data_IF_942106397432
#
_entry.id   IF_942106397432
#
_cell.length_a   1.000
_cell.length_b   1.000
_cell.length_c   1.000
_cell.angle_alpha   90.00
_cell.angle_beta   90.00
_cell.angle_gamma   90.00
#
_symmetry.space_group_name_H-M   'P 1'
#
loop_
_entity.id
_entity.type
_entity.pdbx_description
1 polymer ?
#
# COMPACT_ATOMS: atom_id res chain seq x y z
N UNK A 1 -43.69 -6.58 -8.01
CA UNK A 1 -42.53 -7.19 -7.95
C UNK A 1 -41.74 -6.17 -7.92
N UNK A 2 -40.79 -6.22 -6.85
CA UNK A 2 -39.87 -4.92 -6.82
C UNK A 2 -38.51 -5.44 -7.25
N UNK A 3 -38.10 -4.88 -8.35
CA UNK A 3 -36.81 -4.51 -8.60
C UNK A 3 -35.81 -4.56 -8.31
N UNK A 4 -35.44 -5.36 -7.58
CA UNK A 4 -34.22 -5.57 -6.24
C UNK A 4 -32.73 -5.04 -7.52
N UNK A 5 -32.45 -3.62 -7.29
CA UNK A 5 -31.06 -3.29 -8.31
C UNK A 5 -30.21 -4.84 -8.03
N UNK A 6 -29.51 -5.35 -9.27
CA UNK A 6 -28.20 -6.24 -8.70
C UNK A 6 -26.96 -5.44 -7.62
N UNK A 7 -27.03 -6.69 -7.03
CA UNK A 7 -25.54 -6.28 -6.29
C UNK A 7 -24.26 -5.55 -6.46
N UNK A 8 -23.97 -4.29 -6.22
CA UNK A 8 -23.25 -3.64 -6.33
C UNK A 8 -21.74 -4.96 -6.56
N UNK A 9 -21.47 -4.22 -7.72
CA UNK A 9 -19.97 -4.83 -8.05
C UNK A 9 -18.97 -5.41 -7.02
N UNK A 10 -17.99 -6.39 -7.39
CA UNK A 10 -16.83 -6.49 -6.42
C UNK A 10 -15.49 -5.59 -6.90
N UNK A 11 -14.79 -5.04 -6.25
CA UNK A 11 -13.60 -4.60 -7.32
C UNK A 11 -12.50 -5.46 -6.59
N UNK A 12 -11.19 -5.65 -7.75
CA UNK A 12 -10.40 -6.72 -7.61
C UNK A 12 -9.41 -6.05 -6.21
N UNK A 13 -9.52 -4.74 -5.80
CA UNK A 13 -8.93 -4.90 -4.67
C UNK A 13 -9.38 -5.04 -3.46
N UNK A 14 -10.74 -5.26 -3.81
CA UNK A 14 -11.79 -5.59 -2.51
C UNK A 14 -11.46 -7.01 -2.07
N UNK A 15 -11.55 -7.87 -3.07
CA UNK A 15 -11.09 -9.28 -2.84
C UNK A 15 -9.44 -9.46 -1.81
N UNK A 16 -8.40 -8.10 -2.09
CA UNK A 16 -7.15 -8.15 -1.67
C UNK A 16 -7.23 -7.79 -0.35
N UNK A 17 -8.15 -7.02 -0.26
CA UNK A 17 -8.38 -6.21 1.36
C UNK A 17 -9.17 -7.33 1.95
N UNK A 18 -10.05 -8.07 1.52
CA UNK A 18 -10.42 -9.58 2.47
C UNK A 18 -10.02 -10.23 2.86
N UNK A 19 -8.95 -10.81 2.34
CA UNK A 19 -8.04 -11.93 2.46
C UNK A 19 -7.25 -11.24 3.72
N UNK A 20 -6.42 -9.51 3.48
CA UNK A 20 -5.84 -9.37 4.33
C UNK A 20 -6.47 -9.33 5.92
N UNK A 21 -7.91 -8.94 5.84
CA UNK A 21 -8.80 -9.11 6.86
C UNK A 21 -10.33 -8.24 6.63
N UNK A 22 -11.07 -9.46 6.91
CA UNK A 22 -12.69 -8.88 6.25
C UNK A 22 -13.24 -7.79 7.30
N UNK A 23 -13.00 -7.81 8.47
CA UNK A 23 -12.88 -6.56 9.52
C UNK A 23 -12.34 -5.34 9.36
N UNK A 24 -11.55 -5.29 8.51
CA UNK A 24 -10.91 -3.98 7.70
C UNK A 24 -11.40 -3.65 6.50
N UNK A 25 -11.98 -4.46 5.99
CA UNK A 25 -13.27 -3.93 4.94
C UNK A 25 -14.61 -3.45 5.21
N UNK A 26 -15.16 -4.07 6.23
CA UNK A 26 -16.04 -3.38 6.93
C UNK A 26 -16.04 -1.90 7.37
N UNK A 27 -14.90 -1.78 7.99
CA UNK A 27 -14.24 -0.33 8.35
C UNK A 27 -14.25 0.61 7.59
N UNK A 28 -13.83 0.21 6.02
CA UNK A 28 -13.39 1.07 4.43
C UNK A 28 -14.86 1.17 4.25
N UNK A 29 -15.87 0.17 4.23
CA UNK A 29 -16.89 1.00 3.86
C UNK A 29 -17.89 1.91 4.76
N UNK A 30 -17.47 1.70 5.95
CA UNK A 30 -18.28 2.62 6.52
C UNK A 30 -17.62 4.44 6.71
N UNK A 31 -16.55 4.46 6.88
CA UNK A 31 -15.51 5.66 7.04
C UNK A 31 -14.59 6.17 5.65
N UNK A 32 -14.93 6.33 4.46
CA UNK A 32 -14.48 6.55 3.36
C UNK A 32 -12.95 7.42 3.93
N UNK A 33 -12.90 8.47 4.54
CA UNK A 33 -12.81 9.95 4.45
C UNK A 33 -11.36 9.91 5.79
N UNK A 34 -10.06 9.72 5.34
CA UNK A 34 -9.25 9.93 6.94
C UNK A 34 -8.14 10.01 5.95
N UNK A 35 -7.51 11.07 5.44
CA UNK A 35 -6.04 11.18 5.35
C UNK A 35 -6.11 12.75 6.17
N UNK A 36 -5.31 13.32 6.82
CA UNK A 36 -4.13 14.43 6.41
C UNK A 36 -2.96 13.77 8.24
N UNK A 37 -1.73 14.25 7.96
CA UNK A 37 -0.88 14.59 9.47
C UNK A 37 -0.23 15.78 10.16
N UNK A 38 0.03 15.62 11.31
CA UNK A 38 1.39 16.55 12.08
C UNK A 38 0.56 17.86 12.59
N UNK A 39 0.55 18.05 13.74
CA UNK A 39 1.15 19.32 14.38
C UNK A 39 1.91 19.69 15.58
N UNK A 40 3.39 20.49 15.41
CA UNK A 40 4.15 20.45 16.13
C UNK A 40 4.44 21.78 16.83
N UNK A 41 4.97 22.03 18.37
CA UNK A 41 5.35 23.52 18.69
C UNK A 41 5.22 22.76 20.50
N UNK A 42 6.51 23.07 21.00
CA UNK A 42 7.53 24.26 21.38
C UNK A 42 7.41 24.79 22.36
N UNK A 43 8.53 24.89 22.87
CA UNK A 43 8.99 26.28 24.05
C UNK A 43 9.16 25.50 25.18
N UNK A 44 9.70 26.69 26.69
CA UNK A 44 10.75 27.77 26.63
C UNK A 44 11.96 27.50 27.43
N UNK A 45 13.09 28.50 27.28
CA UNK A 45 14.14 28.53 28.67
C UNK A 45 14.17 29.98 29.25
N UNK A 46 14.15 29.93 30.44
CA UNK A 46 14.43 31.26 31.13
C UNK A 46 14.97 30.88 32.31
N UNK A 47 16.43 32.36 32.30
CA UNK A 47 16.62 32.13 34.23
C UNK A 47 18.13 32.37 34.44
N UNK A 48 18.81 33.48 33.72
CA UNK A 48 19.79 34.52 34.62
C UNK A 48 20.75 34.34 35.47
N UNK A 49 22.05 33.83 35.00
CA UNK A 49 23.08 35.29 35.27
C UNK A 49 23.28 35.82 36.58
N UNK A 50 24.72 36.29 36.92
CA UNK A 50 26.26 35.61 36.88
C UNK A 50 26.62 36.18 38.06
N UNK A 51 27.66 35.62 38.48
CA UNK A 51 29.17 36.31 39.25
C UNK A 51 30.06 36.50 38.19
N UNK A 52 30.88 37.60 38.46
CA UNK A 52 31.68 38.59 37.65
C UNK A 52 32.65 38.61 38.63
N UNK A 53 33.77 38.16 38.30
CA UNK A 53 35.13 38.02 37.22
C UNK A 53 35.97 37.12 36.73
N UNK A 54 36.08 36.11 38.13
CA UNK A 54 36.89 34.77 37.81
C UNK A 54 35.70 33.79 36.82
N UNK A 55 34.72 33.83 37.18
CA UNK A 55 33.67 33.22 36.63
C UNK A 55 33.31 33.72 35.22
N UNK A 56 33.84 35.59 34.97
CA UNK A 56 34.33 35.62 33.35
C UNK A 56 35.24 35.02 32.79
N UNK A 57 35.77 34.88 32.94
CA UNK A 57 37.33 34.28 32.37
C UNK A 57 37.03 32.53 31.83
N UNK A 58 36.39 31.86 32.94
CA UNK A 58 36.01 30.43 32.64
C UNK A 58 34.56 30.21 32.61
N UNK A 59 33.76 31.18 32.81
CA UNK A 59 33.15 31.75 31.79
C UNK A 59 32.73 31.91 30.26
N UNK A 60 33.66 32.69 29.81
CA UNK A 60 34.20 33.16 28.14
C UNK A 60 34.64 31.83 27.46
N UNK A 61 35.45 31.09 28.38
CA UNK A 61 36.40 29.66 28.00
C UNK A 61 34.91 28.85 27.80
N UNK A 62 34.14 28.33 28.94
CA UNK A 62 33.35 27.74 28.55
C UNK A 62 32.52 28.08 27.87
N UNK A 63 31.57 29.33 27.61
CA UNK A 63 30.75 29.89 26.39
C UNK A 63 31.47 29.86 25.31
N UNK A 64 32.76 29.85 24.78
CA UNK A 64 33.58 29.41 23.84
C UNK A 64 33.31 28.00 23.54
N UNK A 65 33.69 27.16 24.40
CA UNK A 65 33.53 25.49 24.54
C UNK A 65 31.68 25.46 23.91
N UNK A 66 30.93 25.96 25.01
CA UNK A 66 29.65 25.27 24.41
C UNK A 66 28.85 26.17 22.95
N UNK A 67 29.52 27.19 22.67
CA UNK A 67 29.18 27.41 21.18
C UNK A 67 29.36 27.09 20.56
N UNK A 68 31.18 26.57 20.39
CA UNK A 68 31.73 25.67 19.66
C UNK A 68 30.67 24.49 19.54
N UNK A 69 30.46 23.85 20.53
CA UNK A 69 29.57 22.79 20.50
C UNK A 69 28.01 22.69 19.90
N UNK A 70 27.77 23.75 20.39
CA UNK A 70 26.34 24.63 20.09
C UNK A 70 26.48 24.41 18.30
N UNK A 71 27.43 25.26 17.48
CA UNK A 71 27.72 25.12 16.28
C UNK A 71 28.39 24.10 15.36
N UNK A 72 28.88 23.10 16.38
CA UNK A 72 28.84 21.46 15.88
C UNK A 72 27.51 20.64 16.10
N UNK A 73 26.70 21.18 16.47
CA UNK A 73 25.92 20.84 16.35
C UNK A 73 24.49 21.06 15.58
N UNK A 74 24.96 21.77 15.30
CA UNK A 74 23.73 22.39 14.39
C UNK A 74 24.04 22.40 12.97
N UNK A 75 25.65 22.37 12.79
CA UNK A 75 26.28 21.57 11.61
C UNK A 75 25.62 20.08 11.44
N UNK A 76 26.22 19.79 12.14
CA UNK A 76 25.59 17.86 11.95
C UNK A 76 24.00 17.57 12.12
N UNK A 77 22.99 18.76 12.72
CA UNK A 77 21.90 18.81 12.11
C UNK A 77 21.79 18.87 10.89
N UNK A 78 21.99 20.13 10.57
CA UNK A 78 21.50 20.48 8.85
C UNK A 78 22.31 19.28 7.72
N UNK A 79 23.72 18.72 8.22
CA UNK A 79 24.14 17.73 7.62
C UNK A 79 23.25 15.93 7.60
N UNK A 80 22.82 16.17 8.51
CA UNK A 80 21.99 14.75 8.68
C UNK A 80 20.09 14.78 8.24
N UNK A 81 19.93 16.10 7.90
CA UNK A 81 18.81 16.73 7.06
C UNK A 81 18.85 16.46 5.67
N UNK A 82 19.86 17.36 5.45
CA UNK A 82 20.62 17.17 4.18
C UNK A 82 20.67 15.95 3.29
N UNK A 83 20.96 14.63 4.23
CA UNK A 83 21.56 13.81 3.95
C UNK A 83 20.24 12.81 3.64
N UNK A 84 19.16 13.04 4.72
CA UNK A 84 18.31 12.41 4.89
C UNK A 84 17.35 13.08 3.23
N UNK A 85 16.98 13.87 2.71
CA UNK A 85 16.52 15.20 2.14
C UNK A 85 17.53 14.58 0.95
N UNK A 86 19.15 14.40 0.52
CA UNK A 86 19.23 13.67 -0.42
C UNK A 86 18.95 12.08 -0.86
N UNK A 87 18.95 11.29 0.05
CA UNK A 87 18.87 9.78 0.05
C UNK A 87 17.28 9.72 -0.41
N UNK A 88 16.27 11.05 0.35
CA UNK A 88 14.66 10.98 0.08
C UNK A 88 14.93 11.27 -1.64
N UNK A 89 15.19 12.24 -1.67
CA UNK A 89 15.41 12.52 -3.42
C UNK A 89 15.99 11.42 -4.18
N UNK A 90 17.20 10.80 -3.87
CA UNK A 90 17.72 9.90 -4.77
C UNK A 90 16.39 8.68 -4.82
N UNK A 91 16.30 8.02 -3.35
CA UNK A 91 14.97 7.02 -3.24
C UNK A 91 14.08 7.55 -4.26
N UNK A 92 13.44 9.08 -4.47
CA UNK A 92 12.12 9.14 -4.87
C UNK A 92 12.31 9.20 -6.60
N UNK A 93 14.01 9.36 -6.74
CA UNK A 93 14.22 10.06 -8.35
C UNK A 93 14.84 8.30 -9.06
N UNK A 94 14.98 7.44 -7.75
CA UNK A 94 15.54 5.96 -8.64
C UNK A 94 14.15 5.09 -8.80
N UNK A 95 12.99 5.12 -7.55
CA UNK A 95 11.61 4.87 -7.84
C UNK A 95 11.08 5.81 -8.95
N UNK A 96 11.15 5.15 -10.00
CA UNK A 96 10.46 5.58 -11.24
C UNK A 96 9.44 4.93 -11.20
N UNK A 97 8.15 4.83 -10.34
CA UNK A 97 6.95 4.35 -10.96
C UNK A 97 6.10 4.18 -12.37
N UNK A 98 7.16 4.33 -13.12
CA UNK A 98 6.75 4.58 -14.35
C UNK A 98 7.86 4.78 -15.16
N UNK A 99 8.73 3.71 -15.33
CA UNK A 99 9.33 3.31 -16.03
C UNK A 99 9.26 1.90 -16.38
N UNK A 100 8.88 1.97 -17.40
CA UNK A 100 8.65 0.74 -18.72
C UNK A 100 8.53 -0.82 -17.68
N UNK A 101 7.53 -1.07 -17.19
CA UNK A 101 7.47 -2.06 -16.56
C UNK A 101 6.84 -3.06 -17.85
N UNK A 102 8.58 -4.12 -18.22
CA UNK A 102 8.29 -4.95 -18.56
C UNK A 102 8.63 -6.25 -17.98
N UNK A 103 8.25 -7.69 -18.71
CA UNK A 103 8.28 -8.79 -18.59
C UNK A 103 8.44 -9.89 -19.36
N UNK A 104 9.53 -10.41 -19.43
CA UNK A 104 10.50 -10.86 -20.35
C UNK A 104 10.79 -10.51 -21.49
N UNK A 105 11.18 -9.40 -21.02
CA UNK A 105 11.77 -8.38 -22.45
C UNK A 105 10.40 -7.45 -23.20
N UNK A 106 9.54 -8.27 -22.91
CA UNK A 106 8.04 -7.45 -23.38
C UNK A 106 7.71 -6.12 -22.38
N UNK A 107 7.30 -5.19 -23.75
CA UNK A 107 6.89 -3.89 -22.46
C UNK A 107 5.44 -3.67 -22.11
N UNK A 108 5.48 -3.80 -20.81
CA UNK A 108 3.84 -2.92 -20.42
C UNK A 108 3.08 -1.81 -20.54
N UNK A 109 1.87 -1.53 -21.40
CA UNK A 109 1.37 -0.66 -21.38
C UNK A 109 0.45 -0.10 -19.96
N UNK A 110 0.77 1.19 -19.73
CA UNK A 110 -0.45 1.43 -18.69
C UNK A 110 -1.87 1.10 -19.20
N UNK A 111 -2.64 1.10 -18.47
CA UNK A 111 -3.94 1.04 -18.38
C UNK A 111 -4.78 2.27 -17.75
N UNK A 112 -5.34 2.67 -18.09
CA UNK A 112 -5.98 4.04 -17.92
C UNK A 112 -7.79 4.02 -17.42
N UNK A 113 -8.53 2.54 -18.47
CA UNK A 113 -9.66 2.51 -18.14
C UNK A 113 -10.05 1.41 -16.74
N UNK A 114 -11.28 1.86 -16.35
CA UNK A 114 -12.16 0.48 -15.26
C UNK A 114 -12.57 0.11 -16.53
N UNK A 115 -12.59 -1.09 -16.58
CA UNK A 115 -13.03 -2.57 -16.70
C UNK A 115 -13.64 -3.48 -15.89
N UNK A 116 -14.76 -3.72 -16.67
CA UNK A 116 -15.97 -4.22 -15.97
C UNK A 116 -16.42 -5.70 -16.23
N UNK A 117 -16.32 -6.77 -15.42
CA UNK A 117 -17.05 -8.05 -15.79
C UNK A 117 -18.19 -8.45 -15.17
N UNK A 118 -18.95 -8.13 -15.68
CA UNK A 118 -20.72 -8.26 -15.15
C UNK A 118 -21.27 -9.70 -14.94
N UNK A 119 -20.63 -10.51 -15.87
CA UNK A 119 -20.74 -11.87 -15.73
C UNK A 119 -20.04 -12.68 -14.64
N UNK A 120 -18.95 -12.00 -14.27
CA UNK A 120 -17.94 -12.24 -12.89
C UNK A 120 -19.02 -11.30 -11.57
N UNK A 121 -19.36 -10.36 -11.94
CA UNK A 121 -19.31 -9.39 -10.81
C UNK A 121 -18.63 -8.30 -10.38
N UNK A 122 -17.29 -8.36 -10.95
CA UNK A 122 -15.96 -7.52 -10.80
C UNK A 122 -16.24 -6.62 -11.62
N UNK A 123 -15.42 -5.44 -11.23
CA UNK A 123 -15.01 -4.25 -11.68
C UNK A 123 -13.74 -3.80 -11.58
N UNK A 124 -12.51 -3.32 -12.21
CA UNK A 124 -11.61 -2.52 -11.89
C UNK A 124 -10.28 -2.10 -13.60
N UNK A 125 -9.29 -1.45 -12.40
CA UNK A 125 -8.82 -0.72 -13.33
C UNK A 125 -7.37 -1.86 -13.47
N UNK A 126 -7.00 -2.75 -14.07
CA UNK A 126 -5.36 -3.03 -14.24
C UNK A 126 -4.27 -2.04 -14.12
N UNK A 127 -3.58 -2.15 -13.75
CA UNK A 127 -2.42 -1.48 -13.72
C UNK A 127 -1.87 -0.87 -15.17
N UNK A 128 -1.60 -1.99 -15.56
CA UNK A 128 -0.71 -2.52 -16.35
C UNK A 128 -1.07 -2.92 -17.66
N UNK A 129 -1.06 -3.34 -18.69
CA UNK A 129 -1.34 -4.57 -19.45
C UNK A 129 0.26 -5.06 -20.70
N UNK A 130 0.37 -6.25 -20.79
CA UNK A 130 1.20 -6.63 -21.50
C UNK A 130 0.44 -7.19 -23.19
N UNK A 131 0.97 -7.13 -24.03
CA UNK A 131 0.12 -7.49 -25.40
C UNK A 131 1.64 -8.15 -25.69
N UNK A 132 1.08 -10.00 -25.58
CA UNK A 132 1.59 -10.95 -26.10
C UNK A 132 0.88 -11.96 -27.37
N UNK A 133 1.06 -12.22 -28.34
CA UNK A 133 0.82 -12.98 -29.44
C UNK A 133 -0.78 -12.40 -29.59
N UNK A 134 -1.22 -11.26 -29.20
CA UNK A 134 -2.65 -11.04 -29.13
C UNK A 134 -3.28 -10.88 -28.45
N UNK A 135 -2.59 -11.68 -26.95
CA UNK A 135 -3.56 -10.93 -26.04
C UNK A 135 -2.52 -10.40 -24.96
N UNK A 136 -4.08 -10.17 -24.27
CA UNK A 136 -3.82 -8.83 -23.20
C UNK A 136 -3.45 -9.54 -21.51
N UNK A 137 -2.47 -9.50 -21.23
CA UNK A 137 -1.90 -10.18 -19.98
C UNK A 137 -1.66 -9.03 -19.21
N UNK A 138 -2.85 -8.71 -17.79
CA UNK A 138 -2.58 -8.17 -16.93
C UNK A 138 -1.35 -8.31 -15.99
N UNK A 139 -0.76 -7.10 -15.23
CA UNK A 139 -0.10 -7.08 -14.70
C UNK A 139 -0.20 -6.21 -13.48
N UNK A 140 -0.35 -6.66 -11.92
CA UNK A 140 -0.25 -6.28 -10.98
C UNK A 140 0.76 -5.88 -9.74
N UNK A 141 1.29 -4.28 -10.40
CA UNK A 141 2.63 -3.65 -9.94
C UNK A 141 1.95 -3.43 -8.39
N UNK A 142 2.89 -3.74 -7.50
CA UNK A 142 3.09 -3.97 -6.01
C UNK A 142 4.61 -2.94 -5.77
N UNK A 143 4.08 -2.22 -4.72
CA UNK A 143 5.13 -0.60 -4.31
C UNK A 143 5.43 -1.55 -2.83
N UNK A 144 5.59 -2.69 -2.73
CA UNK A 144 6.41 -3.33 -1.59
C UNK A 144 7.73 -3.90 -2.19
N UNK A 145 8.65 -4.34 -1.69
CA UNK A 145 9.79 -5.33 -1.80
C UNK A 145 9.24 -6.74 -1.93
N UNK A 146 9.29 -7.87 -2.90
CA UNK A 146 8.60 -9.29 -3.41
C UNK A 146 8.66 -10.18 -1.79
N UNK A 147 7.99 -11.13 -1.66
CA UNK A 147 8.12 -12.46 -0.53
C UNK A 147 8.68 -12.76 -1.55
N UNK A 148 9.23 -14.43 -0.83
CA UNK A 148 10.04 -15.69 -1.51
C UNK A 148 8.65 -16.15 -2.42
N UNK A 149 7.86 -15.93 -2.12
CA UNK A 149 6.31 -16.83 -2.63
C UNK A 149 5.37 -15.73 -3.15
N UNK A 150 4.39 -15.32 -3.79
CA UNK A 150 3.28 -14.61 -4.12
C UNK A 150 2.45 -14.64 -2.52
N UNK A 151 1.79 -13.86 -2.06
CA UNK A 151 0.88 -13.24 -1.08
C UNK A 151 -0.39 -13.60 -1.89
N UNK A 152 -0.87 -14.79 -1.24
CA UNK A 152 -2.03 -15.04 -1.98
C UNK A 152 -3.52 -13.54 -2.06
N UNK A 153 -3.68 -12.85 -1.27
CA UNK A 153 -3.94 -11.84 -1.43
C UNK A 153 -4.14 -11.27 -3.16
N UNK A 154 -2.24 -11.14 -3.35
CA UNK A 154 -1.84 -10.41 -4.48
C UNK A 154 -2.19 -11.37 -5.94
N UNK A 155 -2.59 -13.00 -5.43
CA UNK A 155 -2.98 -13.58 -6.35
C UNK A 155 -4.26 -13.41 -7.03
N UNK A 156 -4.98 -13.33 -5.86
CA UNK A 156 -6.43 -13.77 -5.94
C UNK A 156 -7.40 -11.71 -6.59
N UNK A 157 -6.03 -11.08 -6.29
CA UNK A 157 -6.25 -9.50 -7.00
C UNK A 157 -5.87 -9.55 -8.29
N UNK A 158 -5.26 -10.61 -8.69
CA UNK A 158 -4.51 -10.39 -9.71
C UNK A 158 -5.88 -11.64 -10.40
N UNK A 159 -5.62 -12.59 -10.43
CA UNK A 159 -6.95 -13.36 -10.83
C UNK A 159 -8.50 -13.04 -11.43
N UNK A 160 -8.72 -11.80 -10.05
CA UNK A 160 -10.13 -11.06 -10.27
C UNK A 160 -9.81 -9.88 -11.68
N UNK A 161 -8.53 -9.73 -11.70
CA UNK A 161 -8.22 -9.03 -12.73
C UNK A 161 -7.70 -9.40 -14.26
N UNK A 162 -7.57 -11.06 -14.47
CA UNK A 162 -7.67 -12.00 -15.39
C UNK A 162 -9.05 -11.94 -16.18
N UNK A 163 -10.10 -12.36 -15.06
CA UNK A 163 -11.98 -12.13 -15.49
C UNK A 163 -11.72 -10.95 -15.79
N UNK A 164 -11.70 -10.01 -15.63
CA UNK A 164 -12.21 -8.70 -15.43
C UNK A 164 -11.83 -8.64 -17.35
N UNK A 165 -10.39 -8.87 -17.80
CA UNK A 165 -9.67 -8.84 -18.72
C UNK A 165 -10.22 -9.73 -19.74
N UNK A 166 -10.64 -10.73 -19.47
CA UNK A 166 -11.36 -11.72 -20.24
C UNK A 166 -12.44 -11.32 -20.77
N UNK A 167 -13.48 -10.61 -20.09
CA UNK A 167 -15.11 -10.47 -20.55
C UNK A 167 -14.63 -9.30 -21.56
N UNK A 168 -13.60 -8.30 -21.14
CA UNK A 168 -13.50 -7.09 -22.02
C UNK A 168 -12.44 -7.31 -23.54
N UNK A 169 -12.08 -8.44 -23.74
CA UNK A 169 -10.79 -8.52 -24.70
C UNK A 169 -11.67 -9.73 -25.66
N UNK A 170 -10.76 -9.60 -26.88
CA UNK A 170 -11.40 -11.16 -27.59
C UNK A 170 -10.64 -12.45 -27.47
N UNK A 171 -9.32 -12.07 -26.86
CA UNK A 171 -9.09 -13.94 -26.34
C UNK A 171 -8.21 -13.46 -24.98
N UNK A 172 -8.85 -14.71 -24.03
CA UNK A 172 -8.71 -14.54 -22.92
C UNK A 172 -7.23 -14.60 -22.19
N UNK A 173 -6.96 -14.18 -20.99
CA UNK A 173 -5.41 -14.65 -20.58
C UNK A 173 -5.56 -15.90 -20.03
N UNK A 174 -4.82 -16.80 -20.18
CA UNK A 174 -4.20 -17.41 -19.12
C UNK A 174 -3.52 -17.66 -18.00
N UNK A 175 -3.06 -16.52 -17.82
CA UNK A 175 -2.25 -15.98 -16.62
C UNK A 175 -2.13 -14.21 -16.56
N UNK A 176 -1.31 -14.19 -15.44
CA UNK A 176 -0.92 -12.70 -15.48
C UNK A 176 0.39 -12.57 -14.62
N UNK A 177 1.37 -11.66 -14.41
CA UNK A 177 1.65 -11.70 -13.82
C UNK A 177 1.87 -9.85 -12.35
N UNK A 178 2.52 -10.59 -11.53
CA UNK A 178 2.46 -9.75 -10.55
C UNK A 178 3.91 -9.30 -10.62
N UNK A 179 4.16 -7.72 -10.40
CA UNK A 179 5.53 -7.00 -10.25
C UNK A 179 5.60 -6.27 -8.70
N UNK A 180 6.54 -6.88 -8.13
CA UNK A 180 7.03 -6.00 -6.65
C UNK A 180 8.23 -5.21 -7.14
N UNK A 181 8.60 -4.10 -5.85
CA UNK A 181 8.89 -2.47 -6.13
C UNK A 181 10.69 -2.87 -6.06
N UNK A 182 10.92 -3.83 -5.94
CA UNK A 182 12.63 -4.98 -5.82
C UNK A 182 12.65 -5.29 -6.94
N UNK A 183 11.67 -5.78 -7.75
CA UNK A 183 11.87 -6.42 -9.57
C UNK A 183 11.59 -7.71 -9.78
N UNK A 184 10.59 -8.38 -8.26
CA UNK A 184 10.67 -9.54 -8.44
C UNK A 184 9.30 -9.77 -8.86
N UNK A 185 9.12 -10.78 -10.02
CA UNK A 185 7.93 -10.84 -10.86
C UNK A 185 7.89 -12.36 -10.88
N UNK A 186 6.33 -12.89 -10.69
CA UNK A 186 5.88 -14.07 -10.42
C UNK A 186 4.77 -14.23 -11.55
N UNK A 187 4.75 -15.22 -12.46
CA UNK A 187 3.52 -15.60 -12.98
C UNK A 187 2.02 -16.18 -12.56
N UNK A 188 0.95 -16.41 -12.83
CA UNK A 188 0.19 -16.62 -11.81
C UNK A 188 -0.75 -17.24 -13.24
N UNK A 189 -1.02 -18.48 -12.66
CA UNK A 189 -2.30 -18.54 -13.47
C UNK A 189 -3.55 -18.63 -13.79
N UNK A 190 -4.42 -18.66 -14.42
CA UNK A 190 -5.86 -18.41 -14.28
C UNK A 190 -6.55 -19.54 -14.61
N UNK A 191 -6.35 -21.13 -13.65
CA UNK A 191 -7.08 -22.25 -13.99
C UNK A 191 -8.52 -22.08 -13.31
N UNK A 192 -9.20 -23.08 -13.45
CA UNK A 192 -10.27 -23.65 -12.78
C UNK A 192 -10.32 -23.84 -11.49
N UNK A 193 -9.56 -23.95 -10.96
CA UNK A 193 -9.37 -23.71 -9.30
C UNK A 193 -9.47 -22.74 -8.86
N UNK A 194 -8.41 -21.51 -9.13
CA UNK A 194 -8.11 -20.18 -8.99
C UNK A 194 -9.32 -19.01 -9.31
N UNK A 195 -9.74 -19.40 -10.02
CA UNK A 195 -11.25 -19.09 -10.38
C UNK A 195 -12.23 -19.30 -9.80
N UNK A 196 -12.42 -20.63 -9.40
CA UNK A 196 -13.31 -21.14 -7.87
C UNK A 196 -12.58 -20.69 -7.11
N UNK A 197 -11.49 -20.39 -6.38
CA UNK A 197 -11.35 -19.85 -5.10
C UNK A 197 -11.93 -18.57 -5.16
N UNK A 198 -11.26 -18.00 -6.15
CA UNK A 198 -12.07 -16.58 -6.19
C UNK A 198 -13.39 -16.33 -6.16
N UNK A 199 -14.47 -17.08 -6.78
CA UNK A 199 -16.00 -17.12 -6.25
C UNK A 199 -16.41 -17.31 -5.47
N UNK A 200 -15.50 -18.29 -4.40
CA UNK A 200 -15.67 -18.29 -2.90
C UNK A 200 -15.21 -17.09 -1.82
N UNK A 201 -14.64 -16.32 -2.15
CA UNK A 201 -14.42 -15.12 -1.61
C UNK A 201 -14.66 -14.08 -2.33
N UNK A 202 -15.78 -14.21 -3.13
CA UNK A 202 -16.67 -13.13 -3.51
C UNK A 202 -17.71 -13.57 -3.06
N UNK A 203 -18.61 -14.56 -2.99
CA UNK A 203 -19.55 -15.30 -1.96
C UNK A 203 -19.49 -14.55 -0.70
N UNK A 204 -18.12 -15.10 -0.07
CA UNK A 204 -17.80 -14.24 1.82
C UNK A 204 -17.73 -12.92 1.51
N UNK A 205 -17.43 -12.30 0.47
CA UNK A 205 -17.80 -10.77 0.45
C UNK A 205 -18.44 -10.12 0.49
N UNK A 206 -19.71 -10.63 0.03
CA UNK A 206 -21.08 -10.74 -0.60
C UNK A 206 -21.62 -10.90 0.93
N UNK A 207 -21.99 -12.11 1.48
CA UNK A 207 -22.35 -12.11 2.75
C UNK A 207 -21.79 -11.68 4.26
N UNK A 208 -20.72 -10.69 3.99
CA UNK A 208 -20.17 -9.96 4.94
C UNK A 208 -20.81 -8.52 4.83
N UNK A 209 -21.19 -8.39 3.43
CA UNK A 209 -21.92 -7.37 3.13
C UNK A 209 -23.46 -6.98 3.66
N UNK A 210 -23.96 -7.91 4.08
CA UNK A 210 -25.26 -8.51 4.49
C UNK A 210 -25.33 -8.33 6.03
N UNK A 211 -24.05 -8.39 7.28
CA UNK A 211 -23.87 -8.70 8.55
C UNK A 211 -23.73 -6.92 9.26
N UNK A 212 -24.06 -6.95 10.34
CA UNK A 212 -24.14 -5.95 10.96
C UNK A 212 -22.67 -5.46 11.73
N UNK A 213 -22.07 -6.55 11.84
CA UNK A 213 -20.69 -6.55 12.27
C UNK A 213 -19.95 -7.57 11.62
N UNK A 214 -18.79 -7.70 11.22
CA UNK A 214 -17.79 -8.68 10.51
C UNK A 214 -16.57 -9.14 11.65
N UNK A 215 -16.32 -10.45 11.58
CA UNK A 215 -15.14 -10.47 12.68
C UNK A 215 -13.84 -10.26 11.93
N UNK A 216 -12.86 -10.61 12.34
CA UNK A 216 -11.56 -10.44 12.34
C UNK A 216 -11.20 -11.80 11.75
N UNK A 217 -10.56 -11.90 10.43
CA UNK A 217 -10.48 -13.46 9.68
C UNK A 217 -9.36 -13.87 9.82
N UNK A 218 -8.06 -13.42 10.65
CA UNK A 218 -6.57 -13.92 10.77
C UNK A 218 -6.68 -14.05 12.19
N UNK A 219 -5.37 -14.79 12.08
CA UNK A 219 -4.42 -14.51 14.14
C UNK A 219 -3.26 -14.06 13.99
N UNK A 220 -2.77 -13.49 12.65
CA UNK A 220 -1.65 -12.95 12.63
C UNK A 220 -1.27 -11.58 13.14
N UNK A 221 -1.27 -11.25 14.64
CA UNK A 221 -0.29 -9.76 15.03
C UNK A 221 0.16 -8.79 14.15
N UNK A 222 1.34 -9.76 13.14
CA UNK A 222 1.50 -7.96 11.97
C UNK A 222 0.76 -7.63 11.35
N UNK A 223 -0.20 -8.58 10.53
CA UNK A 223 -1.21 -8.00 10.31
C UNK A 223 -2.11 -6.47 10.57
N UNK A 224 -2.51 -6.67 11.92
CA UNK A 224 -3.11 -5.77 12.94
C UNK A 224 -2.00 -4.69 13.11
N UNK A 225 -0.89 -5.10 12.85
CA UNK A 225 0.28 -3.54 13.10
C UNK A 225 0.21 -2.56 12.19
N UNK A 226 0.07 -3.76 10.82
CA UNK A 226 0.52 -3.01 9.71
C UNK A 226 -1.46 -2.24 9.16
N UNK A 227 -2.26 -2.61 9.84
CA UNK A 227 -3.61 -2.50 9.38
C UNK A 227 -3.79 -0.72 9.91
N UNK A 228 -4.81 0.09 8.83
CA UNK A 228 -5.05 1.73 9.05
C UNK A 228 -5.93 1.50 10.07
N UNK A 229 -6.33 0.77 10.38
CA UNK A 229 -7.94 0.72 11.25
C UNK A 229 -7.32 0.17 12.61
N UNK A 230 -6.08 -0.39 13.26
CA UNK A 230 -6.02 -1.16 14.38
C UNK A 230 -6.23 0.12 15.48
N UNK A 231 -6.34 1.24 15.59
CA UNK A 231 -6.59 1.67 16.58
C UNK A 231 -7.58 2.23 17.13
N UNK A 232 -8.88 1.93 16.04
CA UNK A 232 -10.30 1.94 16.40
C UNK A 232 -10.95 0.25 15.97
N UNK A 233 -9.93 -0.57 15.69
CA UNK A 233 -10.22 -2.04 16.14
C UNK A 233 -10.19 -2.91 17.38
N UNK A 234 -10.93 -3.32 17.76
CA UNK A 234 -11.46 -3.35 19.15
C UNK A 234 -10.92 -4.58 19.15
N UNK A 235 -10.88 -5.70 17.91
CA UNK A 235 -10.55 -6.83 17.77
C UNK A 235 -9.35 -7.20 17.17
N UNK A 236 -8.15 -5.58 17.83
CA UNK A 236 -6.45 -5.47 16.76
C UNK A 236 -6.07 -7.02 17.90
N UNK A 237 -5.03 -7.60 16.97
CA UNK A 237 -3.73 -8.06 18.07
C UNK A 237 -2.66 -7.40 18.30
N UNK A 238 -2.81 -5.94 17.75
CA UNK A 238 -1.85 -5.15 18.03
C UNK A 238 -1.91 -3.86 19.13
N UNK A 239 -2.28 -3.97 20.37
CA UNK A 239 -2.70 -2.66 20.88
C UNK A 239 -1.32 -1.58 21.20
#
# INVERSE_FOLDING_TARGET
MSKKSPPPLITASEIARHIYCARALFYDRRNPDIHNPNLVGQLWRWLIQPWRTGILVLSLVVMFAVTQRIGITLIAGLVSIFLSVLLRYIYHRTRQPDKDISFQGIKAHRNHKTLVAKEFGLVGRPDYLLEVEGYKIPVLAKDMPGPETPYEAHIMELVAFGMIVAENEPRHPLYGVIRYADGRTFEVDFDEDAVEVLSGIMDEIEANRQRDDVPRSHDERRRCYACRYRKKCDQSLFR
#
